data_IF_320240750504
#
_entry.id   IF_320240750504
#
_cell.length_a   1.000
_cell.length_b   1.000
_cell.length_c   1.000
_cell.angle_alpha   90.00
_cell.angle_beta   90.00
_cell.angle_gamma   90.00
#
_symmetry.space_group_name_H-M   'P 1'
#
loop_
_entity.id
_entity.type
_entity.pdbx_description
1 polymer ?
#
# COMPACT_ATOMS: atom_id res chain seq x y z
N UNK A 1 10.10 11.05 3.21
CA UNK A 1 9.50 11.36 1.88
C UNK A 1 9.15 12.73 1.79
N UNK A 2 8.75 13.66 1.42
CA UNK A 2 8.15 15.34 1.88
C UNK A 2 7.12 14.98 0.69
N UNK A 3 5.63 14.05 1.11
CA UNK A 3 4.88 14.10 0.16
C UNK A 3 3.44 15.33 0.90
N UNK A 4 2.83 15.85 0.50
CA UNK A 4 1.76 16.87 0.44
C UNK A 4 0.34 15.80 0.59
N UNK A 5 0.31 15.59 2.16
CA UNK A 5 -1.06 14.41 2.09
C UNK A 5 -2.11 15.45 1.92
N UNK A 6 -3.27 15.14 0.61
CA UNK A 6 -3.55 16.39 -0.05
C UNK A 6 -3.05 16.81 -1.54
N UNK A 7 -2.29 16.37 -2.11
CA UNK A 7 -1.67 16.74 -3.51
C UNK A 7 -2.00 16.13 -4.74
N UNK A 8 -1.86 16.66 -5.95
CA UNK A 8 -2.66 16.43 -7.25
C UNK A 8 -2.68 14.79 -6.99
N UNK A 9 -1.00 14.23 -7.29
CA UNK A 9 -0.24 13.01 -7.27
C UNK A 9 -1.40 11.85 -6.17
N UNK A 10 -1.67 12.13 -5.09
CA UNK A 10 -2.14 11.30 -4.31
C UNK A 10 -3.33 11.35 -4.67
N UNK A 11 -4.63 12.43 -5.11
CA UNK A 11 -5.62 12.49 -5.34
C UNK A 11 -6.05 11.63 -6.25
N UNK A 12 -4.95 11.65 -7.91
CA UNK A 12 -4.91 10.63 -9.12
C UNK A 12 -4.84 9.46 -8.39
N UNK A 13 -3.99 9.07 -8.04
CA UNK A 13 -3.83 7.81 -7.12
C UNK A 13 -5.18 7.15 -6.56
N UNK A 14 -5.65 7.68 -5.83
CA UNK A 14 -6.84 7.78 -5.40
C UNK A 14 -8.25 7.45 -6.56
N UNK A 15 -7.93 8.26 -7.11
CA UNK A 15 -9.34 8.16 -8.39
C UNK A 15 -9.23 7.41 -9.33
N UNK A 16 -7.68 7.16 -9.96
CA UNK A 16 -7.21 6.36 -11.03
C UNK A 16 -7.63 4.73 -10.53
N UNK A 17 -7.72 4.25 -9.30
CA UNK A 17 -7.97 3.45 -8.63
C UNK A 17 -6.72 2.79 -8.53
N UNK A 18 -5.79 3.30 -8.10
CA UNK A 18 -4.45 2.83 -7.78
C UNK A 18 -4.39 1.97 -6.16
N UNK A 19 -5.15 2.57 -5.60
CA UNK A 19 -5.32 2.56 -3.95
C UNK A 19 -6.68 2.56 -4.13
N UNK A 20 -7.64 1.29 -3.57
CA UNK A 20 -8.50 1.28 -2.97
C UNK A 20 -9.16 0.30 -1.72
N UNK A 21 -10.17 0.51 -1.53
CA UNK A 21 -10.62 -0.59 -0.51
C UNK A 21 -12.10 -1.73 -0.75
N UNK A 22 -11.93 -2.69 -0.86
CA UNK A 22 -13.02 -4.00 -1.53
C UNK A 22 -14.42 -3.23 -0.75
N UNK A 23 -15.38 -3.20 -0.95
CA UNK A 23 -16.70 -2.94 0.10
C UNK A 23 -16.93 -4.25 0.61
N UNK A 24 -16.31 -5.44 0.55
CA UNK A 24 -16.23 -6.81 1.23
C UNK A 24 -15.49 -6.77 1.66
N UNK A 25 -15.12 -7.57 3.04
CA UNK A 25 -14.72 -7.68 4.20
C UNK A 25 -13.71 -9.32 3.76
N UNK A 26 -12.54 -9.21 3.93
CA UNK A 26 -12.33 -10.99 4.58
C UNK A 26 -13.03 -11.95 5.22
N UNK A 27 -12.56 -13.04 5.16
CA UNK A 27 -13.45 -14.14 5.80
C UNK A 27 -13.01 -13.97 7.51
N UNK A 28 -12.23 -13.26 7.98
CA UNK A 28 -11.99 -12.71 9.26
C UNK A 28 -12.79 -11.06 9.75
N UNK A 29 -13.47 -10.78 8.88
CA UNK A 29 -13.99 -9.33 9.31
C UNK A 29 -12.95 -7.90 8.71
N UNK A 30 -11.78 -8.26 8.25
CA UNK A 30 -10.73 -7.13 7.80
C UNK A 30 -11.26 -6.47 6.65
N UNK A 31 -10.95 -5.10 6.77
CA UNK A 31 -11.10 -4.35 5.34
C UNK A 31 -9.94 -5.05 4.74
N UNK A 32 -10.09 -5.09 3.36
CA UNK A 32 -9.14 -5.59 2.48
C UNK A 32 -8.63 -3.98 1.35
N UNK A 33 -7.61 -3.67 2.03
CA UNK A 33 -7.03 -2.79 0.93
C UNK A 33 -6.02 -3.17 -0.32
N UNK A 34 -6.71 -3.02 -1.47
CA UNK A 34 -5.60 -3.18 -2.77
C UNK A 34 -4.88 -2.38 -3.18
N UNK A 35 -4.35 -2.32 -3.72
CA UNK A 35 -3.12 -1.95 -4.91
C UNK A 35 -2.60 -2.54 -5.88
N UNK A 36 -3.11 -0.98 -7.02
CA UNK A 36 -3.18 -1.83 -8.43
C UNK A 36 -2.25 -1.17 -8.89
N UNK A 37 -1.04 -1.86 -9.19
CA UNK A 37 0.01 -0.84 -10.02
C UNK A 37 -0.56 -0.99 -10.95
N UNK A 38 -1.13 -1.58 -12.34
CA UNK A 38 -1.61 -1.32 -13.62
C UNK A 38 -2.17 -0.16 -13.89
N UNK A 39 -2.98 0.52 -12.56
CA UNK A 39 -3.54 1.57 -12.74
C UNK A 39 -2.73 2.99 -12.12
N UNK A 40 -1.83 2.87 -12.04
CA UNK A 40 -1.19 4.17 -12.05
C UNK A 40 -0.25 4.59 -12.88
N UNK A 41 -0.90 6.05 -13.31
CA UNK A 41 -0.41 6.86 -14.24
C UNK A 41 1.22 7.03 -14.48
N UNK A 42 2.16 6.87 -14.82
CA UNK A 42 3.59 7.20 -15.10
C UNK A 42 4.26 8.61 -14.88
N UNK A 43 2.77 9.59 -15.33
CA UNK A 43 3.21 10.77 -15.67
C UNK A 43 2.69 11.67 -14.47
N UNK A 44 2.00 11.15 -13.91
CA UNK A 44 0.91 11.54 -12.46
C UNK A 44 0.74 11.31 -11.41
N UNK A 45 1.60 9.98 -10.85
CA UNK A 45 1.66 9.70 -9.74
C UNK A 45 3.32 8.99 -9.60
N UNK A 46 3.55 8.99 -8.44
CA UNK A 46 5.15 8.71 -8.06
C UNK A 46 5.04 7.80 -6.94
N UNK A 47 5.87 6.88 -6.62
CA UNK A 47 5.17 6.22 -5.54
C UNK A 47 5.26 6.79 -4.43
N UNK A 48 5.44 8.16 -3.90
CA UNK A 48 5.15 8.99 -2.85
C UNK A 48 4.30 9.30 -2.78
N UNK A 49 3.80 9.38 -3.73
CA UNK A 49 2.11 9.80 -4.00
C UNK A 49 1.35 8.52 -4.07
N UNK A 50 1.55 7.60 -4.34
CA UNK A 50 0.87 5.98 -3.79
C UNK A 50 0.90 5.83 -2.14
N UNK A 51 2.16 6.03 -1.83
CA UNK A 51 2.34 6.06 -0.28
C UNK A 51 1.41 7.09 0.66
N UNK A 52 1.45 8.03 -0.13
CA UNK A 52 0.91 8.91 0.37
C UNK A 52 -0.95 8.70 0.87
N UNK A 53 -1.11 8.23 -0.28
CA UNK A 53 -2.57 7.61 -0.99
C UNK A 53 -2.87 6.29 0.04
N UNK A 54 -2.05 5.46 0.29
CA UNK A 54 -2.05 4.38 1.25
C UNK A 54 -2.39 4.99 2.61
N UNK A 55 -1.67 5.71 3.38
CA UNK A 55 -1.60 6.47 4.67
C UNK A 55 -3.19 7.18 4.86
N UNK A 56 -3.36 8.13 3.77
CA UNK A 56 -4.75 8.29 4.02
C UNK A 56 -6.10 7.40 3.76
N UNK A 57 -5.67 6.55 3.09
CA UNK A 57 -6.50 5.08 3.65
C UNK A 57 -6.68 4.71 5.18
N UNK A 58 -6.07 4.34 5.17
CA UNK A 58 -5.34 3.71 6.70
C UNK A 58 -5.87 4.51 7.63
N UNK A 59 -5.83 6.32 7.58
CA UNK A 59 -6.34 7.04 8.19
C UNK A 59 -7.72 6.67 8.36
N UNK A 60 -8.80 7.19 7.36
CA UNK A 60 -9.91 6.58 7.20
C UNK A 60 -9.96 5.49 7.64
N UNK A 61 -10.00 4.30 7.76
CA UNK A 61 -10.00 2.88 7.85
C UNK A 61 -9.81 3.03 9.71
N UNK A 62 -8.77 3.65 10.08
CA UNK A 62 -8.31 3.69 11.81
C UNK A 62 -9.67 4.55 12.19
N UNK A 63 -10.09 5.64 11.32
CA UNK A 63 -11.16 6.18 11.96
C UNK A 63 -12.69 5.48 12.21
N UNK A 64 -12.43 4.56 11.11
CA UNK A 64 -13.92 3.65 11.51
C UNK A 64 -13.76 2.80 11.99
N UNK A 65 -12.76 2.27 13.29
CA UNK A 65 -12.71 1.41 13.90
C UNK A 65 -12.44 0.07 13.54
N UNK A 66 -11.90 0.01 12.32
CA UNK A 66 -11.47 -1.66 11.78
C UNK A 66 -10.75 -2.15 12.74
N UNK A 67 -11.77 -2.80 13.66
CA UNK A 67 -10.82 -3.31 14.83
C UNK A 67 -10.01 -4.93 14.35
N UNK A 68 -10.57 -5.66 13.36
CA UNK A 68 -10.57 -6.51 12.91
C UNK A 68 -9.13 -6.52 12.46
N UNK A 69 -9.02 -5.29 11.68
CA UNK A 69 -7.50 -5.46 10.70
C UNK A 69 -7.35 -5.06 9.91
N UNK A 70 -6.79 -4.80 8.87
CA UNK A 70 -6.75 -4.92 7.75
C UNK A 70 -5.73 -5.60 6.51
N UNK A 71 -5.90 -6.52 5.73
CA UNK A 71 -6.00 -7.61 5.06
C UNK A 71 -4.98 -6.27 3.62
N UNK A 72 -3.56 -6.02 3.39
CA UNK A 72 -3.27 -5.27 2.02
C UNK A 72 -3.07 -6.98 0.74
N UNK A 73 -3.58 -6.46 -0.25
CA UNK A 73 -2.89 -7.04 -1.23
C UNK A 73 -2.36 -5.97 -2.46
N UNK A 74 -1.59 -6.31 -2.97
CA UNK A 74 -0.52 -5.65 -3.51
C UNK A 74 -0.33 -6.59 -4.73
N UNK A 75 -1.10 -5.86 -6.15
CA UNK A 75 -0.89 -6.76 -7.80
C UNK A 75 -0.13 -5.61 -8.64
N UNK A 76 0.90 -6.77 -9.04
CA UNK A 76 1.74 -6.17 -10.10
C UNK A 76 2.10 -6.28 -10.70
N UNK A 77 0.77 -6.50 -11.25
CA UNK A 77 0.64 -6.56 -12.63
C UNK A 77 0.73 -5.37 -13.60
N UNK A 78 1.27 -5.41 -14.57
CA UNK A 78 1.67 -3.99 -15.49
C UNK A 78 2.00 -2.79 -15.06
N UNK A 79 2.61 -3.40 -13.76
CA UNK A 79 3.59 -2.16 -12.67
C UNK A 79 4.73 -1.52 -13.69
N UNK A 80 4.09 0.17 -13.86
CA UNK A 80 4.56 1.04 -14.75
C UNK A 80 6.17 0.87 -14.66
N UNK A 81 6.98 1.00 -15.50
CA UNK A 81 8.58 1.11 -15.27
C UNK A 81 9.66 1.76 -13.95
N UNK A 82 9.08 3.17 -14.25
CA UNK A 82 9.27 4.22 -13.85
C UNK A 82 8.82 4.08 -12.23
N UNK A 83 7.31 3.68 -11.74
CA UNK A 83 7.31 2.88 -10.23
C UNK A 83 8.04 2.36 -10.09
N UNK A 84 8.12 1.12 -10.53
CA UNK A 84 9.38 -0.08 -10.53
C UNK A 84 10.41 0.04 -9.97
N UNK A 85 11.17 1.35 -10.94
CA UNK A 85 12.36 1.88 -10.86
C UNK A 85 12.60 2.64 -9.04
N UNK A 86 11.54 3.14 -8.93
CA UNK A 86 11.98 3.69 -7.52
C UNK A 86 11.79 2.94 -6.50
N UNK A 87 11.15 1.35 -6.71
CA UNK A 87 11.69 0.61 -5.61
C UNK A 87 12.86 0.13 -5.03
N UNK A 88 13.87 1.15 -4.87
CA UNK A 88 14.76 0.37 -4.46
C UNK A 88 15.03 -0.05 -2.69
N UNK A 89 15.93 -0.64 -2.37
CA UNK A 89 15.60 -0.82 -1.13
C UNK A 89 15.64 -0.03 -0.21
N UNK A 90 15.44 1.35 -0.05
CA UNK A 90 16.03 2.35 0.99
C UNK A 90 14.30 2.76 0.79
N UNK A 91 13.43 2.43 -0.23
CA UNK A 91 12.57 3.61 -0.25
C UNK A 91 11.40 2.06 0.48
N UNK A 92 11.45 0.84 0.39
CA UNK A 92 11.06 -0.80 0.43
C UNK A 92 11.20 -0.25 2.21
N UNK A 93 12.36 0.07 2.55
CA UNK A 93 12.65 0.07 3.85
C UNK A 93 11.79 1.57 5.03
N UNK A 94 11.83 2.55 3.54
CA UNK A 94 10.55 3.48 4.43
C UNK A 94 9.50 3.17 4.14
N UNK A 95 8.70 2.29 3.56
CA UNK A 95 7.50 2.09 3.12
C UNK A 95 7.22 1.19 4.32
N UNK A 96 8.09 -0.05 4.75
CA UNK A 96 7.70 -0.80 5.66
C UNK A 96 8.15 -0.13 7.10
N UNK A 97 8.66 0.87 7.51
CA UNK A 97 8.96 1.41 8.57
C UNK A 97 7.52 2.47 8.61
N UNK A 98 6.84 3.06 7.55
CA UNK A 98 5.96 3.81 7.53
C UNK A 98 4.79 3.19 7.73
N UNK A 99 4.62 1.42 7.58
CA UNK A 99 3.59 0.29 8.13
C UNK A 99 3.74 0.37 9.48
N UNK A 100 5.09 0.16 9.91
CA UNK A 100 5.05 0.12 11.57
C UNK A 100 4.22 1.65 12.85
N UNK A 101 4.49 2.68 12.15
CA UNK A 101 4.44 3.88 12.41
C UNK A 101 3.04 4.45 12.37
N UNK A 102 2.20 3.95 10.78
CA UNK A 102 1.03 4.24 10.56
C UNK A 102 -0.47 3.53 11.18
N UNK A 103 -0.46 4.10 12.29
CA UNK A 103 -1.97 4.10 13.35
C UNK A 103 -1.95 2.77 13.63
N UNK A 104 -2.95 2.33 14.84
CA UNK A 104 -3.13 1.44 15.33
C UNK A 104 -3.27 0.29 15.20
N UNK A 105 -4.00 0.41 14.04
CA UNK A 105 -4.36 -1.16 12.52
C UNK A 105 -3.26 -2.04 12.84
N UNK A 106 -4.36 -3.29 12.85
CA UNK A 106 -3.57 -3.98 13.04
C UNK A 106 -3.26 -4.55 11.44
N UNK A 107 -2.35 -5.17 11.10
CA UNK A 107 -1.93 -5.47 9.30
C UNK A 107 -1.88 -6.85 9.50
N UNK A 108 -3.45 -7.58 9.18
CA UNK A 108 -4.11 -8.63 9.43
C UNK A 108 -3.11 -9.70 8.23
N UNK A 109 -3.09 -9.15 7.44
CA UNK A 109 -1.77 -9.94 6.40
C UNK A 109 -1.83 -8.99 5.19
N UNK A 110 -0.68 -9.38 4.35
CA UNK A 110 0.20 -8.64 2.88
C UNK A 110 0.22 -10.14 2.01
N UNK A 111 -0.55 -9.76 0.81
CA UNK A 111 -0.78 -10.41 -0.51
C UNK A 111 -0.13 -9.83 -1.56
N UNK A 112 1.14 -10.29 -1.89
CA UNK A 112 1.75 -9.95 -3.09
C UNK A 112 1.16 -10.85 -4.47
N UNK A 113 0.47 -10.42 -5.77
CA UNK A 113 0.12 -10.93 -6.77
C UNK A 113 1.12 -10.16 -7.80
N UNK A 114 1.47 -11.24 -8.71
CA UNK A 114 2.66 -10.87 -10.06
C UNK A 114 3.80 -10.22 -9.53
N UNK A 115 4.48 -10.66 -8.47
CA UNK A 115 5.29 -9.64 -7.70
C UNK A 115 6.61 -10.29 -8.33
N UNK A 116 7.44 -8.96 -8.55
CA UNK A 116 9.18 -9.23 -9.26
C UNK A 116 9.70 -10.24 -8.52
N UNK A 117 10.78 -10.94 -8.98
CA UNK A 117 11.61 -11.87 -8.44
C UNK A 117 12.43 -11.48 -6.97
N UNK A 118 12.48 -10.24 -6.61
CA UNK A 118 12.86 -9.27 -5.62
C UNK A 118 11.99 -9.71 -4.18
N UNK A 119 10.42 -9.50 -4.52
CA UNK A 119 9.71 -9.42 -3.41
C UNK A 119 9.94 -10.46 -2.36
N UNK A 120 10.27 -11.60 -2.19
CA UNK A 120 10.65 -12.38 -1.69
C UNK A 120 11.24 -12.20 -0.73
N UNK A 121 12.38 -11.20 -0.91
CA UNK A 121 13.46 -10.78 -0.22
C UNK A 121 12.62 -9.19 0.62
N UNK A 122 11.64 -8.39 -0.40
CA UNK A 122 11.33 -7.27 0.51
C UNK A 122 10.09 -8.03 1.52
N UNK A 123 9.46 -9.54 1.25
CA UNK A 123 8.68 -9.56 2.60
C UNK A 123 9.38 -10.20 3.85
N UNK A 124 10.41 -10.96 3.97
CA UNK A 124 11.36 -11.05 4.57
C UNK A 124 11.69 -10.19 5.69
N UNK A 125 12.15 -9.03 4.98
CA UNK A 125 12.12 -7.45 5.54
C UNK A 125 10.75 -7.11 6.22
N UNK A 126 9.66 -7.59 6.18
CA UNK A 126 8.18 -7.15 6.18
C UNK A 126 7.94 -7.59 7.65
N UNK A 127 8.42 -9.00 7.36
CA UNK A 127 8.15 -10.32 8.28
C UNK A 127 7.84 -10.13 9.67
N UNK A 128 8.50 -9.01 10.17
CA UNK A 128 8.69 -8.52 11.95
C UNK A 128 7.65 -7.83 12.04
N UNK A 129 6.87 -6.99 11.06
CA UNK A 129 5.71 -6.69 10.48
C UNK A 129 4.61 -7.37 10.99
N UNK A 130 4.31 -8.15 10.28
CA UNK A 130 2.96 -9.58 10.24
C UNK A 130 3.02 -10.07 11.82
N UNK A 131 2.32 -9.70 12.54
CA UNK A 131 1.93 -10.26 13.65
C UNK A 131 1.51 -11.67 13.52
N UNK A 132 1.86 -12.44 14.17
CA UNK A 132 1.41 -14.41 13.65
C UNK A 132 -0.29 -13.71 14.67
#
# INVERSE_FOLDING_TARGET
>A
FKTTLGGAGVRAALCDGVVGVLPERDTCGSAVLVILAANSDDCKCSLSDVWGAVILTLEKLSARGEEAGVVCVVDWSECPTRLNAQLTPKSLRLVLDGLQDAFPLRMSGLHLLNAPWWSGAALRLARPFIKE
#
